data_IF_090620170712
#
_entry.id   IF_090620170712
#
_cell.length_a   1.000
_cell.length_b   1.000
_cell.length_c   1.000
_cell.angle_alpha   90.00
_cell.angle_beta   90.00
_cell.angle_gamma   90.00
#
_symmetry.space_group_name_H-M   'P 1'
#
loop_
_entity.id
_entity.type
_entity.pdbx_description
1 polymer ?
#
# COMPACT_ATOMS: atom_id res chain seq x y z
N UNK A 1 -12.59 -13.22 28.42
CA UNK A 1 -12.07 -12.39 26.95
C UNK A 1 -10.77 -11.81 27.61
N UNK A 2 -9.62 -11.91 27.15
CA UNK A 2 -8.61 -11.40 27.47
C UNK A 2 -8.62 -10.17 26.90
N UNK A 3 -8.41 -8.83 27.24
CA UNK A 3 -8.28 -7.35 26.68
C UNK A 3 -6.79 -7.61 26.25
N UNK A 4 -6.91 -7.11 24.96
CA UNK A 4 -5.82 -6.86 24.25
C UNK A 4 -5.55 -5.76 24.46
N UNK A 5 -4.00 -5.67 24.38
CA UNK A 5 -3.09 -4.29 24.76
C UNK A 5 -3.46 -3.48 23.43
N UNK A 6 -3.50 -2.10 23.68
CA UNK A 6 -4.20 -0.95 22.53
C UNK A 6 -2.78 -1.13 21.23
N UNK A 7 -1.45 -1.45 21.90
CA UNK A 7 -0.43 -1.39 21.05
C UNK A 7 -0.14 -3.30 20.41
N UNK A 8 -1.03 -3.54 20.69
CA UNK A 8 -1.15 -5.41 19.82
C UNK A 8 -1.98 -5.12 18.91
N UNK A 9 -3.08 -4.22 18.88
CA UNK A 9 -3.68 -3.93 17.62
C UNK A 9 -2.82 -3.75 16.14
N UNK A 10 -3.19 -4.75 15.07
CA UNK A 10 -2.68 -4.05 14.12
C UNK A 10 -3.34 -2.51 13.46
N UNK A 11 -2.20 -2.00 13.34
CA UNK A 11 -2.69 -0.33 12.29
C UNK A 11 -2.90 -0.76 10.78
N UNK A 12 -3.91 0.00 10.47
CA UNK A 12 -4.21 -0.37 8.78
C UNK A 12 -3.69 1.61 8.67
N UNK A 13 -2.80 1.57 7.63
CA UNK A 13 -2.68 3.02 6.87
C UNK A 13 -3.13 3.28 5.39
N UNK A 14 -4.58 3.89 5.89
CA UNK A 14 -5.10 4.31 4.06
C UNK A 14 -4.51 5.41 3.22
N UNK A 15 -4.16 5.65 2.12
CA UNK A 15 -3.57 6.34 1.19
C UNK A 15 -3.84 6.47 0.14
N UNK A 16 -4.19 7.18 -0.83
CA UNK A 16 -4.28 7.15 -2.15
C UNK A 16 -3.38 6.58 -3.00
N UNK A 17 -2.29 6.46 -2.71
CA UNK A 17 -1.49 5.78 -3.56
C UNK A 17 -0.74 4.58 -2.09
N UNK A 18 -0.59 3.65 -3.27
CA UNK A 18 0.46 2.66 -2.14
C UNK A 18 2.03 3.25 -2.00
N UNK A 19 2.80 2.88 -0.88
CA UNK A 19 4.19 3.10 -0.65
C UNK A 19 5.25 1.94 -1.78
N UNK A 20 4.65 1.63 -3.18
CA UNK A 20 5.07 0.33 -3.86
C UNK A 20 5.54 0.62 -4.68
N UNK A 21 6.84 0.24 -5.27
CA UNK A 21 6.89 0.28 -6.51
C UNK A 21 6.43 -1.44 -7.05
N UNK A 22 5.73 -1.08 -8.55
CA UNK A 22 5.30 -2.63 -8.45
C UNK A 22 5.81 -2.75 -9.69
N UNK A 23 6.25 -3.96 -10.17
CA UNK A 23 7.16 -4.25 -11.57
C UNK A 23 6.96 -5.74 -11.83
N UNK A 24 6.29 -5.94 -13.11
CA UNK A 24 6.46 -7.06 -14.02
C UNK A 24 7.57 -7.54 -14.76
N UNK A 25 7.70 -8.37 -14.09
CA UNK A 25 9.19 -8.83 -14.80
C UNK A 25 9.19 -9.91 -16.24
N UNK A 26 10.09 -10.05 -17.13
CA UNK A 26 10.07 -10.84 -18.10
C UNK A 26 9.63 -11.79 -18.12
N UNK A 27 9.45 -12.23 -16.69
CA UNK A 27 8.87 -14.27 -17.03
C UNK A 27 7.48 -14.04 -16.27
N UNK A 28 6.80 -12.59 -16.54
CA UNK A 28 5.22 -12.30 -16.13
C UNK A 28 4.97 -12.24 -15.15
N UNK A 29 5.89 -12.41 -13.61
CA UNK A 29 5.60 -12.34 -12.61
C UNK A 29 5.95 -10.86 -11.93
N UNK A 30 4.74 -10.89 -10.97
CA UNK A 30 4.51 -9.25 -10.00
C UNK A 30 5.81 -9.56 -9.12
N UNK A 31 6.63 -8.20 -8.92
CA UNK A 31 7.24 -8.00 -7.74
C UNK A 31 6.79 -6.36 -6.72
N UNK A 32 6.48 -6.26 -5.71
CA UNK A 32 6.09 -5.35 -5.38
C UNK A 32 7.39 -5.24 -4.19
N UNK A 33 8.06 -3.64 -4.38
CA UNK A 33 9.17 -2.95 -3.58
C UNK A 33 8.88 -1.89 -2.82
N UNK A 34 8.81 -1.84 -1.45
CA UNK A 34 8.85 -0.58 -1.01
C UNK A 34 9.47 0.67 -1.36
N UNK A 35 8.51 1.62 -1.41
CA UNK A 35 9.10 2.95 -2.66
C UNK A 35 8.43 4.03 -1.46
N UNK A 36 9.29 4.21 -0.40
CA UNK A 36 8.84 4.96 1.09
C UNK A 36 9.27 6.61 0.69
N UNK A 37 9.84 6.95 -0.24
CA UNK A 37 9.75 8.43 0.08
C UNK A 37 8.94 9.67 0.09
N UNK A 38 7.65 9.05 -0.76
CA UNK A 38 6.71 10.36 -0.87
C UNK A 38 5.60 9.95 0.56
N UNK A 39 5.64 9.15 1.29
CA UNK A 39 4.25 8.68 1.72
C UNK A 39 5.14 8.86 3.44
N UNK A 40 5.72 7.74 3.90
CA UNK A 40 6.56 7.59 4.97
C UNK A 40 7.58 9.01 5.57
N UNK A 41 8.21 9.73 4.40
CA UNK A 41 9.14 10.85 4.64
C UNK A 41 7.80 11.97 5.31
N UNK A 42 6.90 12.25 4.73
CA UNK A 42 5.68 13.44 5.21
C UNK A 42 4.75 13.15 6.36
N UNK A 43 5.22 11.55 7.18
CA UNK A 43 4.23 11.40 7.98
C UNK A 43 5.44 10.78 9.63
N UNK A 44 5.78 12.07 9.88
CA UNK A 44 6.63 12.06 10.98
C UNK A 44 6.19 11.39 12.66
N UNK A 45 4.92 10.30 12.02
CA UNK A 45 4.08 9.35 12.55
C UNK A 45 4.78 7.96 13.13
N UNK A 46 5.96 7.59 12.45
CA UNK A 46 6.83 6.48 12.75
C UNK A 46 8.33 6.56 12.34
N UNK A 47 9.30 6.13 12.67
CA UNK A 47 10.59 6.04 12.21
C UNK A 47 10.78 4.75 11.31
N UNK A 48 11.49 5.20 10.36
CA UNK A 48 11.95 3.67 9.40
C UNK A 48 11.82 2.75 10.56
N UNK A 49 12.57 2.86 11.56
CA UNK A 49 12.77 1.68 12.54
C UNK A 49 11.24 1.47 12.80
N UNK A 50 10.23 1.68 12.94
CA UNK A 50 9.04 0.97 13.24
C UNK A 50 8.26 0.59 12.34
N UNK A 51 8.29 0.53 11.50
CA UNK A 51 8.33 0.18 9.92
C UNK A 51 8.85 -0.96 9.44
N UNK A 52 10.18 -1.17 9.96
CA UNK A 52 10.89 -1.97 9.54
C UNK A 52 11.52 -3.17 10.64
N UNK A 53 11.54 -2.38 12.13
CA UNK A 53 11.65 -3.66 12.80
C UNK A 53 10.34 -4.76 13.10
N UNK A 54 10.50 -5.57 13.73
CA UNK A 54 9.66 -6.92 13.97
C UNK A 54 8.99 -5.67 15.07
N UNK A 55 7.95 -4.72 14.98
CA UNK A 55 7.46 -4.07 15.85
C UNK A 55 6.28 -5.26 16.36
N UNK A 56 6.11 -5.44 17.67
CA UNK A 56 4.93 -6.29 17.84
C UNK A 56 3.46 -5.47 17.34
N UNK A 57 3.53 -5.09 16.88
CA UNK A 57 2.37 -4.22 15.77
C UNK A 57 2.61 -4.39 14.53
N UNK A 58 1.48 -5.03 14.09
CA UNK A 58 1.30 -5.61 12.36
C UNK A 58 0.75 -4.23 11.67
N UNK A 59 1.62 -3.47 10.71
CA UNK A 59 1.43 -2.35 10.16
C UNK A 59 0.79 -2.77 8.75
N UNK A 60 -0.33 -2.44 8.66
CA UNK A 60 -0.44 -2.73 6.84
C UNK A 60 -0.91 -1.37 6.18
N UNK A 61 -0.46 -0.98 4.23
CA UNK A 61 -0.99 -0.13 3.89
C UNK A 61 -1.81 -0.63 3.07
N UNK A 62 -3.12 0.49 2.51
CA UNK A 62 -4.39 0.24 1.68
C UNK A 62 -4.02 1.09 1.00
N UNK A 63 -4.24 0.82 -0.48
CA UNK A 63 -4.26 2.06 -1.46
C UNK A 63 -4.07 1.67 -2.67
N UNK A 64 -4.24 2.40 -3.96
CA UNK A 64 -3.77 2.17 -5.02
C UNK A 64 -2.76 1.64 -5.45
N UNK A 65 -2.55 1.02 -6.23
CA UNK A 65 -1.06 0.92 -7.08
C UNK A 65 -1.04 2.11 -8.24
N UNK A 66 -0.16 2.79 -8.60
CA UNK A 66 0.13 3.53 -9.31
C UNK A 66 -0.28 3.68 -11.03
N UNK A 67 -0.06 2.06 -11.17
CA UNK A 67 -0.16 1.35 -12.81
C UNK A 67 -1.10 0.63 -12.45
N UNK A 68 -2.00 1.20 -13.71
CA UNK A 68 -3.22 0.40 -14.37
C UNK A 68 -2.59 -1.17 -14.12
N UNK A 69 -3.62 -2.12 -13.25
CA UNK A 69 -3.20 -3.27 -13.19
C UNK A 69 -4.73 -4.51 -14.02
N UNK A 70 -4.44 -5.50 -14.80
CA UNK A 70 -5.79 -5.92 -15.82
C UNK A 70 -6.43 -6.81 -14.45
N UNK A 71 -7.42 -7.36 -14.86
CA UNK A 71 -8.11 -8.08 -13.79
C UNK A 71 -7.21 -8.95 -13.81
N UNK A 72 -7.29 -10.04 -14.53
CA UNK A 72 -6.46 -11.40 -15.05
C UNK A 72 -4.95 -10.81 -13.73
N UNK A 73 -4.23 -9.97 -13.84
CA UNK A 73 -3.16 -9.69 -12.97
C UNK A 73 -3.23 -9.50 -11.44
N UNK A 74 -4.62 -9.27 -11.22
CA UNK A 74 -4.64 -8.70 -9.78
C UNK A 74 -4.41 -9.65 -8.83
N UNK A 75 -4.68 -10.84 -8.94
CA UNK A 75 -4.35 -11.81 -7.77
C UNK A 75 -2.94 -12.38 -7.49
N UNK A 76 -1.84 -11.76 -8.46
CA UNK A 76 -0.42 -11.56 -8.74
C UNK A 76 0.30 -10.52 -7.81
N UNK A 77 -0.89 -9.58 -7.95
CA UNK A 77 -0.62 -8.30 -7.67
C UNK A 77 -0.81 -8.68 -6.45
N UNK A 78 -1.69 -8.52 -5.47
CA UNK A 78 -2.30 -8.88 -4.69
C UNK A 78 -1.40 -9.39 -3.62
N UNK A 79 -0.85 -11.07 -4.03
CA UNK A 79 0.37 -11.74 -3.28
C UNK A 79 1.60 -10.95 -3.49
N UNK A 80 2.29 -10.05 -4.62
CA UNK A 80 3.26 -9.50 -4.23
C UNK A 80 3.40 -8.24 -3.69
N UNK A 81 2.02 -7.73 -3.05
CA UNK A 81 1.92 -6.60 -2.37
C UNK A 81 1.66 -6.87 -0.85
N UNK A 82 1.30 -8.20 -0.50
CA UNK A 82 0.87 -8.71 0.86
C UNK A 82 2.64 -9.24 1.26
N UNK A 83 3.32 -9.61 0.40
CA UNK A 83 5.21 -9.97 1.03
C UNK A 83 4.86 -8.90 1.33
N UNK A 84 5.33 -7.13 1.28
CA UNK A 84 5.59 -6.19 1.62
C UNK A 84 4.35 -5.17 2.45
N UNK A 85 3.79 -5.85 3.13
CA UNK A 85 2.50 -5.54 4.21
C UNK A 85 1.59 -4.45 3.24
N UNK A 86 1.46 -4.88 2.06
CA UNK A 86 0.51 -3.79 0.98
C UNK A 86 -0.81 -4.30 1.09
N UNK A 87 -2.09 -3.39 0.99
CA UNK A 87 -3.19 -4.34 0.28
C UNK A 87 -3.23 -3.22 -0.87
N UNK A 88 -3.07 -3.75 -1.76
CA UNK A 88 -3.67 -3.29 -3.25
C UNK A 88 -5.21 -2.84 -3.28
N UNK A 89 -5.74 -1.66 -3.41
CA UNK A 89 -7.23 -1.44 -3.87
C UNK A 89 -7.32 -1.13 -5.66
N UNK A 90 -7.71 -1.79 -6.21
CA UNK A 90 -7.97 -1.23 -7.80
C UNK A 90 -9.45 -0.93 -7.65
N UNK A 91 -9.51 0.33 -8.52
CA UNK A 91 -11.03 1.48 -8.95
C UNK A 91 -11.84 0.39 -9.94
N UNK A 92 -13.13 0.64 -9.48
CA UNK A 92 -14.08 0.26 -10.78
C UNK A 92 -12.91 1.12 -11.90
N UNK A 93 -13.23 0.44 -13.35
CA UNK A 93 -13.11 1.38 -14.58
C UNK A 93 -14.17 2.27 -14.81
N UNK A 94 -15.27 2.12 -14.03
CA UNK A 94 -16.09 3.65 -14.02
C UNK A 94 -15.80 4.76 -13.46
N UNK A 95 -14.82 4.32 -12.19
CA UNK A 95 -14.15 5.58 -11.04
C UNK A 95 -13.21 6.52 -11.89
N UNK A 96 -13.69 7.71 -12.22
CA UNK A 96 -12.73 9.09 -12.38
C UNK A 96 -11.75 9.48 -11.37
N UNK A 97 -10.44 8.69 -11.49
CA UNK A 97 -9.35 8.75 -10.78
C UNK A 97 -8.71 9.66 -11.01
N UNK A 98 -8.53 10.23 -12.50
CA UNK A 98 -8.05 11.43 -12.55
C UNK A 98 -8.56 12.16 -12.19
N UNK A 99 -9.95 12.64 -12.32
CA UNK A 99 -10.56 14.04 -11.39
C UNK A 99 -10.16 13.90 -10.08
N UNK A 100 -10.64 12.81 -9.29
CA UNK A 100 -10.02 12.55 -8.05
C UNK A 100 -8.66 12.93 -7.83
N UNK A 101 -7.39 12.73 -8.71
CA UNK A 101 -5.95 12.84 -8.17
C UNK A 101 -6.22 14.14 -8.53
N UNK A 102 -6.55 15.17 -9.44
CA UNK A 102 -6.53 16.29 -9.65
C UNK A 102 -7.13 16.97 -8.70
N UNK A 103 -8.38 17.00 -8.11
CA UNK A 103 -9.27 17.59 -7.03
C UNK A 103 -7.85 17.74 -5.74
N UNK A 104 -7.47 16.50 -5.39
CA UNK A 104 -6.51 16.37 -4.54
C UNK A 104 -5.59 17.08 -4.25
N UNK A 105 -4.70 17.50 -5.83
CA UNK A 105 -3.58 17.64 -5.96
C UNK A 105 -3.56 19.73 -5.86
N UNK A 106 -4.75 19.78 -5.65
CA UNK A 106 -5.27 20.92 -5.47
C UNK A 106 -4.95 22.00 -6.83
N UNK A 107 -4.94 23.34 -7.07
CA UNK A 107 -4.35 23.66 -8.28
C UNK A 107 -3.16 24.29 -8.09
#
# INVERSE_FOLDING_TARGET
MARVHPSQLPVLVASNHLPVLLVKTGDGKYTATWHGDRLLAFTMAFSHQDLFRPCRRKIRFLGRVEQAVPIQDRPAVVEACAAVNCIPVFPSPDTDVSSYDAFCSGP
#
